data_IF_711615671116
#
_entry.id   IF_711615671116
#
_cell.length_a   1.000
_cell.length_b   1.000
_cell.length_c   1.000
_cell.angle_alpha   90.00
_cell.angle_beta   90.00
_cell.angle_gamma   90.00
#
_symmetry.space_group_name_H-M   'P 1'
#
loop_
_entity.id
_entity.type
_entity.pdbx_description
1 polymer ?
#
# COMPACT_ATOMS: atom_id res chain seq x y z
N UNK A 1 8.85 2.86 2.45
CA UNK A 1 8.44 0.95 2.72
C UNK A 1 8.07 0.62 3.98
N UNK A 2 7.24 0.09 4.14
CA UNK A 2 6.20 -0.06 5.07
C UNK A 2 6.48 -1.43 5.89
N UNK A 3 6.97 -0.75 7.32
CA UNK A 3 7.05 -1.49 8.03
C UNK A 3 6.64 -2.95 8.44
N UNK A 4 7.15 -4.37 8.61
CA UNK A 4 5.82 -4.75 8.85
C UNK A 4 4.83 -5.44 7.92
N UNK A 5 4.37 -4.80 6.69
CA UNK A 5 3.30 -5.00 5.60
C UNK A 5 2.81 -6.19 6.19
N UNK A 6 2.86 -7.44 6.07
CA UNK A 6 2.40 -8.53 6.05
C UNK A 6 1.72 -8.20 7.21
N UNK A 7 1.87 -8.29 8.25
CA UNK A 7 1.22 -7.93 9.57
C UNK A 7 0.59 -6.82 9.79
N UNK A 8 0.53 -5.94 9.42
CA UNK A 8 -0.86 -5.22 8.93
C UNK A 8 -1.78 -5.85 7.90
N UNK A 9 -1.52 -6.40 6.77
CA UNK A 9 -2.35 -6.94 6.44
C UNK A 9 -2.92 -7.79 6.77
N UNK A 10 -2.61 -8.59 7.33
CA UNK A 10 -3.31 -9.69 8.35
C UNK A 10 -4.24 -9.02 9.42
N UNK A 11 -3.88 -7.68 10.33
CA UNK A 11 -4.58 -7.46 11.11
C UNK A 11 -5.98 -6.45 10.84
N UNK A 12 -5.61 -6.24 9.30
CA UNK A 12 -7.03 -5.39 8.25
C UNK A 12 -7.78 -6.48 8.02
N UNK A 13 -7.09 -8.09 7.89
CA UNK A 13 -8.31 -8.95 7.34
C UNK A 13 -8.96 -9.34 8.38
N UNK A 14 -8.58 -9.60 9.87
CA UNK A 14 -8.82 -9.81 10.90
C UNK A 14 -10.00 -8.82 11.80
N UNK A 15 -9.57 -7.60 11.05
CA UNK A 15 -10.50 -6.38 11.56
C UNK A 15 -11.67 -6.24 10.46
N UNK A 16 -11.79 -7.51 9.24
CA UNK A 16 -12.56 -7.09 8.29
C UNK A 16 -14.03 -8.31 8.35
N UNK A 17 -15.12 -7.46 8.31
CA UNK A 17 -16.13 -8.65 8.98
C UNK A 17 -17.01 -9.10 7.29
N UNK A 18 -16.06 -8.03 6.29
CA UNK A 18 -16.98 -8.30 4.51
C UNK A 18 -15.95 -9.58 3.83
N UNK A 19 -16.30 -9.91 2.94
CA UNK A 19 -15.43 -10.16 1.99
C UNK A 19 -14.38 -9.74 1.87
N UNK A 20 -12.86 -10.44 1.80
CA UNK A 20 -11.86 -10.30 1.69
C UNK A 20 -11.64 -9.76 0.31
N UNK A 21 -12.12 -8.61 -0.43
CA UNK A 21 -11.51 -8.36 -1.85
C UNK A 21 -10.37 -7.00 -1.44
N UNK A 22 -9.59 -7.24 -2.68
CA UNK A 22 -9.02 -5.85 -2.68
C UNK A 22 -9.27 -4.88 -2.53
N UNK A 23 -10.58 -4.22 -3.11
CA UNK A 23 -11.14 -2.41 -2.73
C UNK A 23 -10.95 -2.34 -1.02
N UNK A 24 -12.22 -3.52 -0.57
CA UNK A 24 -12.65 -3.84 1.08
C UNK A 24 -11.04 -3.40 1.96
N UNK A 25 -10.31 -4.70 1.42
CA UNK A 25 -8.99 -4.69 2.13
C UNK A 25 -8.08 -3.10 2.01
N UNK A 26 -8.35 -2.18 0.67
CA UNK A 26 -7.51 -1.08 0.53
C UNK A 26 -8.26 -0.09 1.63
N UNK A 27 -10.02 0.09 0.92
CA UNK A 27 -10.48 1.06 2.20
C UNK A 27 -10.14 0.77 3.74
N UNK A 28 -10.21 -0.52 4.26
CA UNK A 28 -10.23 -0.50 5.51
C UNK A 28 -8.74 -0.63 5.79
N UNK A 29 -7.57 -0.93 5.25
CA UNK A 29 -6.07 -0.21 5.66
C UNK A 29 -5.89 1.30 5.33
N UNK A 30 -6.29 1.91 4.65
CA UNK A 30 -6.67 3.79 4.92
C UNK A 30 -7.34 4.04 5.97
N UNK A 31 -8.17 3.46 6.60
CA UNK A 31 -8.64 3.76 7.91
C UNK A 31 -8.03 3.44 9.03
N UNK A 32 -7.13 2.31 8.84
CA UNK A 32 -6.43 1.84 10.12
C UNK A 32 -5.35 1.84 10.16
N UNK A 33 -4.72 2.64 9.24
CA UNK A 33 -3.35 3.00 8.94
C UNK A 33 -3.03 4.26 8.23
N UNK A 34 -3.78 5.42 8.96
CA UNK A 34 -3.57 6.48 7.82
C UNK A 34 -2.24 7.36 8.12
N UNK A 35 -1.48 7.10 9.29
CA UNK A 35 -0.27 7.42 9.56
C UNK A 35 0.91 6.49 8.32
N UNK A 36 0.83 4.80 7.98
CA UNK A 36 1.16 4.33 7.04
C UNK A 36 0.95 4.51 5.60
N UNK A 37 -0.28 5.26 5.51
CA UNK A 37 -0.65 5.61 3.67
C UNK A 37 0.33 7.02 3.67
N UNK A 38 0.20 8.18 4.77
CA UNK A 38 0.64 9.15 4.47
C UNK A 38 2.43 9.15 4.44
N UNK A 39 2.56 8.03 4.52
CA UNK A 39 4.47 7.60 4.90
C UNK A 39 4.97 7.14 3.63
N UNK A 40 3.72 6.43 2.93
CA UNK A 40 3.80 5.63 1.65
C UNK A 40 4.07 6.71 0.04
N UNK A 41 2.92 7.95 0.68
CA UNK A 41 2.46 8.95 -0.54
C UNK A 41 4.13 10.19 -0.40
N UNK A 42 4.81 10.20 1.13
CA UNK A 42 5.81 10.93 1.20
C UNK A 42 6.82 10.40 0.50
N UNK A 43 6.92 8.97 0.52
CA UNK A 43 8.55 8.10 0.18
C UNK A 43 8.09 8.47 -1.77
N UNK A 44 6.85 7.78 -1.84
CA UNK A 44 7.38 8.40 -3.22
C UNK A 44 6.92 9.63 -3.66
N UNK A 45 6.32 10.43 -3.13
CA UNK A 45 6.99 11.97 -3.36
C UNK A 45 8.36 12.50 -3.14
N UNK A 46 9.02 12.32 -2.12
CA UNK A 46 10.52 12.16 -2.12
C UNK A 46 11.49 11.30 -3.66
N UNK A 47 10.83 10.21 -3.36
CA UNK A 47 11.34 9.33 -4.65
C UNK A 47 11.30 10.01 -6.00
N UNK A 48 10.08 10.67 -6.76
CA UNK A 48 9.93 11.75 -7.88
C UNK A 48 10.84 12.55 -7.77
N UNK A 49 11.26 13.71 -6.49
CA UNK A 49 11.68 14.66 -6.27
C UNK A 49 13.58 14.33 -6.36
N UNK A 50 13.73 12.90 -6.23
CA UNK A 50 15.36 12.78 -6.14
C UNK A 50 15.62 12.32 -7.54
N UNK A 51 14.91 12.20 -8.54
CA UNK A 51 14.99 11.76 -10.23
C UNK A 51 15.96 12.77 -10.60
N UNK A 52 16.66 12.67 -11.12
CA UNK A 52 17.43 13.62 -12.37
C UNK A 52 16.65 13.93 -13.64
N UNK A 53 16.58 14.83 -13.80
CA UNK A 53 15.80 15.86 -14.99
C UNK A 53 16.43 14.76 -16.13
N UNK A 54 15.08 14.43 -16.85
CA UNK A 54 15.45 13.69 -18.19
C UNK A 54 15.48 11.89 -17.95
N UNK A 55 15.81 11.55 -16.78
CA UNK A 55 16.06 9.91 -16.29
C UNK A 55 14.78 9.71 -15.43
N UNK A 56 13.76 9.14 -16.25
CA UNK A 56 12.52 8.69 -15.49
C UNK A 56 12.73 7.05 -15.22
N UNK A 57 12.66 6.50 -14.12
CA UNK A 57 12.41 5.09 -13.95
C UNK A 57 10.58 5.05 -13.07
N UNK A 58 9.76 4.81 -14.11
CA UNK A 58 8.48 4.82 -13.46
C UNK A 58 8.69 3.82 -12.24
N UNK A 59 8.01 4.26 -11.12
CA UNK A 59 7.54 3.69 -10.32
C UNK A 59 6.10 3.96 -10.35
N UNK A 60 5.23 2.90 -9.85
CA UNK A 60 4.18 2.99 -9.32
C UNK A 60 3.46 3.67 -8.43
N UNK A 61 1.82 4.43 -8.51
CA UNK A 61 1.49 5.54 -7.63
C UNK A 61 1.75 4.29 -6.56
N UNK A 62 1.28 5.02 -5.32
CA UNK A 62 0.91 4.57 -3.92
C UNK A 62 -0.29 3.71 -4.17
N UNK A 63 -1.28 4.01 -4.65
CA UNK A 63 -2.42 3.57 -4.40
C UNK A 63 -2.61 2.42 -5.59
N UNK A 64 -1.53 1.84 -6.46
CA UNK A 64 -1.93 0.76 -7.38
C UNK A 64 -0.51 0.27 -6.71
N UNK A 65 0.41 -0.03 -6.70
CA UNK A 65 1.24 -0.16 -6.10
C UNK A 65 0.43 -1.09 -4.72
N UNK A 66 0.02 -0.09 -3.76
CA UNK A 66 -1.11 -1.14 -2.46
C UNK A 66 -1.63 -1.70 -2.66
N UNK A 67 -2.49 -1.94 -3.66
CA UNK A 67 -3.12 -2.55 -4.56
C UNK A 67 -2.88 -4.06 -4.83
N UNK A 68 -2.34 -3.99 -5.24
CA UNK A 68 -1.43 -4.69 -6.61
C UNK A 68 -0.73 -6.27 -5.00
N UNK A 69 -0.05 -4.97 -4.26
CA UNK A 69 0.54 -5.65 -3.14
C UNK A 69 -0.61 -6.57 -1.81
N UNK A 70 -1.55 -6.29 -2.09
CA UNK A 70 -3.00 -6.35 -1.39
C UNK A 70 -3.43 -7.92 -2.25
N UNK A 71 -3.50 -7.54 -3.71
CA UNK A 71 -4.21 -8.45 -4.20
C UNK A 71 -2.98 -9.45 -4.49
N UNK A 72 -1.74 -9.70 -4.43
CA UNK A 72 -0.61 -10.42 -4.52
C UNK A 72 -0.60 -11.47 -3.04
N UNK A 73 -0.62 -10.73 -1.58
CA UNK A 73 -0.88 -11.45 -0.60
C UNK A 73 -2.59 -12.19 -0.07
N UNK A 74 -3.53 -11.46 -0.83
CA UNK A 74 -4.74 -12.35 -0.59
C UNK A 74 -4.57 -13.66 -1.48
N UNK A 75 -3.43 -13.42 -2.17
CA UNK A 75 -3.93 -14.80 -3.59
C UNK A 75 -2.62 -15.97 -2.74
N UNK A 76 -2.09 -15.42 -1.42
CA UNK A 76 -1.05 -16.09 -0.93
C UNK A 76 -1.62 -17.09 0.15
N UNK A 77 -2.64 -16.62 1.30
CA UNK A 77 -3.32 -16.96 1.40
C UNK A 77 -4.19 -18.44 1.26
#
# INVERSE_FOLDING_TARGET
MIIDQEALFQKTLDSLQEKPTEQNMFNKFLDLYPAEWKRLKVTFSKFNRSKQFGKTIPLPRPEVSLRRNISVWLKKQ
#
